data_IF_110848176932
#
_entry.id   IF_110848176932
#
_cell.length_a   1.000
_cell.length_b   1.000
_cell.length_c   1.000
_cell.angle_alpha   90.00
_cell.angle_beta   90.00
_cell.angle_gamma   90.00
#
_symmetry.space_group_name_H-M   'P 1'
#
loop_
_entity.id
_entity.type
_entity.pdbx_description
1 polymer ?
#
# COMPACT_ATOMS: atom_id res chain seq x y z
N UNK A 1 8.78 0.89 11.75
CA UNK A 1 8.19 0.13 10.25
C UNK A 1 8.76 -0.55 10.23
N UNK A 2 7.67 -1.72 9.69
CA UNK A 2 8.10 -2.89 8.83
C UNK A 2 7.94 -3.13 7.42
N UNK A 3 8.25 -3.61 6.24
CA UNK A 3 7.87 -4.00 4.84
C UNK A 3 7.64 -5.53 4.87
N UNK A 4 6.44 -6.22 5.22
CA UNK A 4 6.28 -7.30 4.55
C UNK A 4 7.04 -7.99 3.48
N UNK A 5 6.93 -9.17 3.17
CA UNK A 5 7.14 -9.77 1.83
C UNK A 5 5.77 -9.47 0.76
N UNK A 6 6.50 -9.43 -0.83
CA UNK A 6 5.37 -9.20 -1.38
C UNK A 6 4.97 -11.12 -1.97
N UNK A 7 3.39 -11.30 -1.67
CA UNK A 7 3.02 -12.03 -1.91
C UNK A 7 1.77 -12.08 -2.67
N UNK A 8 1.27 -13.41 -3.75
CA UNK A 8 0.19 -13.17 -4.75
C UNK A 8 -0.90 -13.62 -3.67
N UNK A 9 -1.75 -12.24 -4.14
CA UNK A 9 -3.09 -12.22 -3.29
C UNK A 9 -4.38 -12.30 -4.71
N UNK A 10 -5.44 -12.98 -4.64
CA UNK A 10 -6.64 -12.97 -5.26
C UNK A 10 -7.02 -10.95 -5.06
N UNK A 11 -7.53 -10.22 -6.09
CA UNK A 11 -8.41 -9.08 -5.76
C UNK A 11 -8.93 -8.82 -7.14
N UNK A 12 -10.21 -8.26 -6.55
CA UNK A 12 -11.22 -7.23 -7.77
C UNK A 12 -10.30 -6.31 -8.60
N UNK A 13 -10.88 -6.42 -9.99
CA UNK A 13 -10.53 -5.66 -10.96
C UNK A 13 -11.78 -5.07 -11.83
N UNK A 14 -11.59 -4.11 -11.74
CA UNK A 14 -12.85 -3.62 -12.51
C UNK A 14 -12.59 -3.24 -13.66
N UNK A 15 -13.05 -3.68 -14.84
CA UNK A 15 -13.20 -3.79 -16.37
C UNK A 15 -14.50 -2.99 -17.06
N UNK A 16 -14.41 -2.76 -18.22
CA UNK A 16 -15.61 -2.01 -19.32
C UNK A 16 -16.65 -3.52 -18.92
N UNK A 17 -15.96 -4.56 -18.93
CA UNK A 17 -17.45 -5.72 -19.01
C UNK A 17 -17.67 -5.96 -17.85
N UNK A 18 -17.04 -5.83 -16.60
CA UNK A 18 -17.55 -5.78 -15.13
C UNK A 18 -15.99 -6.67 -14.53
N UNK A 19 -16.41 -6.51 -13.12
CA UNK A 19 -15.57 -6.80 -12.40
C UNK A 19 -14.81 -8.59 -12.48
N UNK A 20 -13.79 -8.53 -12.05
CA UNK A 20 -12.88 -9.65 -12.92
C UNK A 20 -12.00 -9.90 -10.97
N UNK A 21 -11.96 -11.33 -10.95
CA UNK A 21 -11.28 -11.52 -9.56
C UNK A 21 -9.55 -11.95 -10.54
N UNK A 22 -8.42 -11.10 -10.20
CA UNK A 22 -7.69 -11.32 -10.27
C UNK A 22 -5.98 -11.33 -9.42
N UNK A 23 -5.03 -12.42 -9.60
CA UNK A 23 -4.14 -12.46 -8.62
C UNK A 23 -2.88 -11.55 -9.26
N UNK A 24 -3.03 -10.61 -7.85
CA UNK A 24 -2.14 -9.58 -7.58
C UNK A 24 -0.81 -9.82 -6.80
N UNK A 25 0.12 -9.19 -7.19
CA UNK A 25 1.35 -8.87 -6.01
C UNK A 25 0.74 -8.08 -4.89
N UNK A 26 0.81 -7.70 -3.96
CA UNK A 26 0.70 -7.37 -2.63
C UNK A 26 1.38 -7.66 -1.96
N UNK A 27 1.89 -6.13 -0.92
CA UNK A 27 2.80 -5.42 0.28
C UNK A 27 2.12 -5.40 1.31
N UNK A 28 2.48 -5.51 2.76
CA UNK A 28 1.71 -5.06 3.34
C UNK A 28 3.05 -4.06 4.64
N UNK A 29 2.34 -3.10 5.03
CA UNK A 29 3.18 -2.25 5.46
C UNK A 29 2.42 -2.14 6.71
N UNK A 30 3.38 -1.85 7.47
CA UNK A 30 3.13 -1.46 9.04
C UNK A 30 3.87 -1.05 10.03
N UNK A 31 3.14 -0.07 10.84
CA UNK A 31 3.98 1.11 11.16
C UNK A 31 3.61 1.30 12.99
N UNK A 32 4.57 0.85 13.55
CA UNK A 32 4.10 1.32 14.87
C UNK A 32 4.77 2.50 15.62
N UNK A 33 4.05 3.41 16.08
CA UNK A 33 4.40 4.72 16.84
C UNK A 33 4.38 4.81 17.75
N UNK A 34 4.47 6.02 18.51
CA UNK A 34 4.54 6.25 20.20
C UNK A 34 3.09 7.18 19.96
N UNK A 35 2.08 6.70 21.12
CA UNK A 35 0.91 6.79 20.95
C UNK A 35 0.92 8.19 22.02
N UNK A 36 1.82 8.74 22.75
CA UNK A 36 2.22 9.99 23.55
C UNK A 36 2.67 11.32 22.63
N UNK A 37 3.29 10.74 21.46
CA UNK A 37 3.40 11.78 20.47
C UNK A 37 3.10 11.86 19.14
N UNK A 38 2.44 10.85 18.46
CA UNK A 38 1.59 10.55 17.95
C UNK A 38 0.50 9.97 17.76
N UNK A 39 -1.03 10.46 17.18
CA UNK A 39 -2.42 9.93 17.46
C UNK A 39 -2.36 8.85 16.06
N UNK A 40 -3.15 7.87 15.93
CA UNK A 40 -3.60 7.02 15.16
C UNK A 40 -3.80 7.80 13.35
N UNK A 41 -5.05 8.83 13.79
CA UNK A 41 -5.19 9.24 12.65
C UNK A 41 -3.47 9.92 11.73
N UNK A 42 -2.71 10.39 12.36
CA UNK A 42 -1.19 10.58 11.98
C UNK A 42 -0.29 9.81 11.14
N UNK A 43 -0.95 8.71 12.54
CA UNK A 43 0.10 7.48 11.98
C UNK A 43 -0.40 6.76 10.79
N UNK A 44 -1.88 6.85 10.79
CA UNK A 44 -2.30 5.93 9.61
C UNK A 44 -2.14 6.90 8.09
N UNK A 45 -2.57 8.35 8.31
CA UNK A 45 -2.11 8.89 7.23
C UNK A 45 -0.48 9.09 6.79
N UNK A 46 0.59 8.61 7.53
CA UNK A 46 1.89 8.34 7.08
C UNK A 46 1.90 7.39 6.40
N UNK A 47 1.66 6.28 6.50
CA UNK A 47 1.70 4.94 6.10
C UNK A 47 0.69 4.96 4.65
N UNK A 48 -0.75 5.43 4.70
CA UNK A 48 -1.03 5.88 3.60
C UNK A 48 -0.53 6.46 2.25
N UNK A 49 0.03 7.63 2.82
CA UNK A 49 1.07 8.62 1.83
C UNK A 49 1.94 7.34 1.36
N UNK A 50 2.65 7.01 2.11
CA UNK A 50 3.69 6.16 1.67
C UNK A 50 3.38 4.68 1.12
N UNK A 51 2.14 4.46 1.19
CA UNK A 51 1.71 3.11 0.24
C UNK A 51 1.03 4.18 -1.24
N UNK A 52 0.25 5.21 -1.11
CA UNK A 52 0.03 6.37 -2.35
C UNK A 52 1.24 6.26 -3.52
N UNK A 53 2.48 6.77 -2.46
CA UNK A 53 3.74 6.90 -3.54
C UNK A 53 4.36 5.38 -3.73
N UNK A 54 4.39 4.28 -2.82
CA UNK A 54 4.74 3.24 -3.50
C UNK A 54 3.86 2.46 -5.03
N UNK A 55 2.78 2.86 -4.95
CA UNK A 55 1.44 2.61 -5.59
C UNK A 55 1.63 3.51 -7.17
N UNK A 56 1.86 4.39 -6.63
CA UNK A 56 2.09 5.55 -7.90
C UNK A 56 3.79 5.96 -8.68
N UNK A 57 4.44 4.64 -8.31
CA UNK A 57 5.94 4.70 -8.62
C UNK A 57 6.01 4.86 -10.00
N UNK A 58 6.69 5.61 -10.59
CA UNK A 58 7.32 5.97 -11.66
C UNK A 58 8.65 5.51 -12.50
N UNK A 59 8.53 4.21 -13.08
CA UNK A 59 9.75 3.66 -13.69
C UNK A 59 10.55 4.34 -14.32
N UNK A 60 10.66 5.35 -14.85
CA UNK A 60 11.56 5.90 -15.67
C UNK A 60 12.10 6.92 -14.77
N UNK A 61 11.83 7.09 -13.51
CA UNK A 61 12.51 7.87 -12.79
C UNK A 61 13.83 8.03 -12.36
N UNK A 62 14.41 9.12 -12.84
CA UNK A 62 15.89 9.63 -12.77
C UNK A 62 16.23 9.53 -11.20
N UNK A 63 17.50 9.02 -10.76
CA UNK A 63 17.92 9.02 -9.63
C UNK A 63 18.88 10.08 -9.42
#
# INVERSE_FOLDING_TARGET
MAAGAIVKKPAVVETPEGDLIAVRHKMFLSHSYDHRVVDGALGGKFVKRVADYLESWDLNREI
#
